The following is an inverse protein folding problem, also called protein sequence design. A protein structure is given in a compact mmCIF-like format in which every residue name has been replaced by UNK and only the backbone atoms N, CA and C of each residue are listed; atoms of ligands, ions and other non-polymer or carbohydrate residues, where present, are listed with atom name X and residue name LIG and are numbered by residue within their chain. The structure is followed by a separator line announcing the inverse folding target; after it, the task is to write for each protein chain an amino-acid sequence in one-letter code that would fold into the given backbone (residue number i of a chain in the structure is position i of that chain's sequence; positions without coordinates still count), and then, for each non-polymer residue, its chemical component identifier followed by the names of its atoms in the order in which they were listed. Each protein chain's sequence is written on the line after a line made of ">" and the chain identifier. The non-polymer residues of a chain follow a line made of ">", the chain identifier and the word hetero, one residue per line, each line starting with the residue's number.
data_IF_781840182098
#
_entry.id   IF_781840182098
#
_cell.length_a   1.000
_cell.length_b   1.000
_cell.length_c   1.000
_cell.angle_alpha   90.00
_cell.angle_beta   90.00
_cell.angle_gamma   90.00
#
_symmetry.space_group_name_H-M   'P 1'
#
loop_
_entity.id
_entity.type
_entity.pdbx_description
1 polymer ?
#
# COMPACT_ATOMS: atom_id res chain seq x y z
N UNK A 1 37.68 5.38 -35.45
CA UNK A 1 38.34 6.84 -34.54
C UNK A 1 36.95 7.52 -34.94
N UNK A 2 35.93 8.69 -34.85
CA UNK A 2 35.53 8.10 -33.30
C UNK A 2 34.02 8.06 -33.30
N UNK A 3 33.19 8.43 -32.10
CA UNK A 3 31.66 7.69 -31.89
C UNK A 3 31.14 9.42 -31.49
N UNK A 4 30.16 9.85 -32.32
CA UNK A 4 29.14 10.68 -31.49
C UNK A 4 27.92 9.98 -31.51
N UNK A 5 27.52 9.48 -30.18
CA UNK A 5 26.11 9.43 -29.97
C UNK A 5 26.04 10.43 -28.95
N UNK A 6 25.10 11.10 -28.98
CA UNK A 6 24.88 12.18 -28.20
C UNK A 6 23.50 11.64 -27.08
N UNK A 7 23.60 11.08 -25.80
CA UNK A 7 23.45 10.49 -25.10
C UNK A 7 22.60 11.93 -24.29
N UNK A 8 21.28 12.39 -24.19
CA UNK A 8 20.64 12.98 -22.70
C UNK A 8 20.58 12.53 -21.65
N UNK A 9 21.22 13.37 -20.44
CA UNK A 9 21.56 13.02 -19.00
C UNK A 9 20.42 13.01 -18.70
N UNK A 10 20.64 11.55 -17.73
CA UNK A 10 20.02 11.25 -16.21
C UNK A 10 19.41 12.20 -15.70
N UNK A 11 18.03 11.84 -15.37
CA UNK A 11 16.98 12.84 -14.58
C UNK A 11 16.70 11.48 -13.29
N UNK A 12 17.12 11.63 -12.42
CA UNK A 12 17.21 11.04 -11.07
C UNK A 12 15.20 11.16 -10.38
N UNK A 13 14.87 9.66 -10.28
CA UNK A 13 14.26 9.70 -9.10
C UNK A 13 13.32 8.44 -8.90
N UNK A 14 12.98 7.24 -8.33
CA UNK A 14 12.26 6.84 -7.87
C UNK A 14 12.44 5.00 -8.22
N UNK A 15 12.58 4.56 -7.49
CA UNK A 15 13.00 3.36 -7.19
C UNK A 15 10.97 2.78 -6.86
N UNK A 16 10.98 2.06 -7.61
CA UNK A 16 9.24 1.53 -7.84
C UNK A 16 9.97 0.39 -8.84
N UNK A 17 9.62 -0.95 -8.49
CA UNK A 17 9.99 -2.24 -8.84
C UNK A 17 9.35 -2.32 -9.95
N UNK A 18 9.81 -2.59 -11.56
CA UNK A 18 9.21 -1.91 -12.77
C UNK A 18 8.44 -3.35 -12.88
N UNK A 19 6.79 -3.09 -12.75
CA UNK A 19 6.03 -3.81 -13.39
C UNK A 19 5.78 -2.89 -14.35
N UNK A 20 5.28 -3.88 -15.92
CA UNK A 20 5.07 -3.20 -17.28
C UNK A 20 3.56 -2.40 -16.81
N UNK A 21 3.49 -1.62 -17.67
CA UNK A 21 1.70 -1.17 -17.44
C UNK A 21 0.78 -1.88 -17.70
N UNK A 22 1.32 -2.76 -18.43
CA UNK A 22 0.31 -4.07 -18.79
C UNK A 22 -0.14 -4.92 -18.06
N UNK A 23 1.01 -5.32 -17.03
CA UNK A 23 1.20 -6.06 -15.69
C UNK A 23 0.25 -5.26 -14.66
N UNK A 24 0.45 -4.11 -14.50
CA UNK A 24 -0.19 -2.89 -13.84
C UNK A 24 -1.90 -3.36 -13.84
N UNK A 25 -2.34 -3.34 -15.34
CA UNK A 25 -3.69 -3.08 -16.25
C UNK A 25 -4.53 -4.49 -15.75
N UNK A 26 -3.80 -5.89 -15.83
CA UNK A 26 -3.99 -6.97 -15.23
C UNK A 26 -4.37 -7.34 -13.51
N UNK A 27 -3.61 -6.29 -13.03
CA UNK A 27 -3.80 -6.62 -11.82
C UNK A 27 -4.94 -5.22 -11.60
N UNK A 28 -5.66 -4.95 -12.10
CA UNK A 28 -6.16 -3.54 -12.09
C UNK A 28 -5.72 -2.49 -11.03
N UNK A 29 -4.08 -2.43 -11.01
CA UNK A 29 -3.44 -1.22 -10.44
C UNK A 29 -3.51 -0.57 -11.46
N UNK A 30 -4.38 0.73 -11.40
CA UNK A 30 -4.88 2.29 -11.68
C UNK A 30 -4.19 2.96 -11.11
N UNK A 31 -3.46 4.07 -11.26
CA UNK A 31 -2.95 5.23 -11.09
C UNK A 31 -3.84 6.04 -9.92
N UNK A 32 -4.26 6.39 -8.74
CA UNK A 32 -5.21 7.38 -8.21
C UNK A 32 -5.97 8.36 -8.95
N UNK A 33 -7.19 8.45 -9.51
CA UNK A 33 -8.15 9.00 -10.19
C UNK A 33 -7.37 11.12 -9.67
N UNK A 34 -7.15 12.07 -10.23
CA UNK A 34 -7.02 13.27 -9.97
C UNK A 34 -8.04 13.63 -9.60
N UNK A 35 -9.50 13.79 -9.74
CA UNK A 35 -10.34 13.95 -8.48
C UNK A 35 -10.45 13.37 -6.89
N UNK A 36 -10.05 12.14 -6.72
CA UNK A 36 -9.82 11.44 -5.81
C UNK A 36 -8.79 11.92 -4.65
N UNK A 37 -7.98 12.16 -5.65
CA UNK A 37 -6.52 12.80 -5.16
C UNK A 37 -6.46 14.50 -4.54
N UNK A 38 -7.42 15.00 -5.30
CA UNK A 38 -7.72 16.53 -4.68
C UNK A 38 -9.00 16.04 -3.39
N UNK A 39 -9.92 15.09 -3.25
CA UNK A 39 -10.30 15.22 -2.01
C UNK A 39 -9.80 14.60 -0.83
N UNK A 40 -8.83 13.36 -1.36
CA UNK A 40 -7.73 13.27 -0.29
C UNK A 40 -7.19 14.76 0.42
N UNK A 41 -6.71 15.88 -0.55
CA UNK A 41 -5.85 16.25 -0.07
C UNK A 41 -6.67 18.03 0.98
N UNK A 42 -8.02 17.45 1.17
CA UNK A 42 -9.04 18.50 1.65
C UNK A 42 -9.13 17.47 2.94
N UNK A 43 -8.81 16.03 3.09
CA UNK A 43 -9.45 15.69 4.45
C UNK A 43 -10.81 15.28 4.53
N UNK A 44 -11.02 13.80 3.55
CA UNK A 44 -11.96 13.26 3.79
C UNK A 44 -11.91 12.04 4.33
N UNK A 45 -13.34 11.49 4.86
CA UNK A 45 -13.18 9.94 5.45
C UNK A 45 -13.16 8.93 4.31
N UNK A 46 -12.82 7.94 4.34
CA UNK A 46 -12.28 6.90 3.41
C UNK A 46 -12.77 5.56 3.93
N UNK A 47 -13.45 5.06 3.03
CA UNK A 47 -13.61 3.42 3.38
C UNK A 47 -12.74 2.77 2.65
N UNK A 48 -11.90 1.87 2.73
CA UNK A 48 -10.64 1.11 2.27
C UNK A 48 -11.52 -0.26 2.59
N UNK A 49 -10.98 -1.18 1.70
CA UNK A 49 -11.31 -2.26 1.84
C UNK A 49 -9.89 -3.52 1.40
N UNK A 50 -9.48 -3.74 2.44
CA UNK A 50 -8.47 -4.58 2.32
C UNK A 50 -7.87 -6.26 2.53
N UNK A 51 -7.29 -6.71 1.55
CA UNK A 51 -6.88 -8.16 1.67
C UNK A 51 -5.84 -8.55 1.68
N UNK A 52 -5.53 -8.83 2.75
CA UNK A 52 -4.29 -9.80 3.01
C UNK A 52 -4.11 -10.91 2.54
N UNK A 53 -3.05 -11.15 1.43
CA UNK A 53 -2.49 -12.62 0.76
C UNK A 53 -1.28 -12.50 0.90
N UNK A 54 -1.11 -14.23 1.46
CA UNK A 54 -0.04 -14.35 1.46
C UNK A 54 0.56 -16.02 1.99
N UNK A 55 1.26 -16.62 2.02
CA UNK A 55 1.89 -18.17 2.50
C UNK A 55 1.37 -18.81 3.96
N UNK A 56 0.96 -19.54 4.15
CA UNK A 56 0.55 -20.21 5.57
C UNK A 56 1.88 -19.61 6.53
N UNK A 57 1.30 -19.70 7.53
CA UNK A 57 2.67 -19.14 8.91
C UNK A 57 3.26 -18.07 8.70
N UNK A 58 2.58 -16.70 7.45
CA UNK A 58 3.45 -15.43 7.47
C UNK A 58 3.14 -14.49 8.23
N UNK A 59 1.85 -15.21 9.42
CA UNK A 59 1.91 -14.10 10.60
C UNK A 59 0.42 -13.41 10.09
N UNK A 60 -0.71 -13.17 8.95
CA UNK A 60 -1.67 -12.60 8.16
C UNK A 60 -2.69 -12.61 9.77
N UNK A 61 -2.64 -13.72 10.28
CA UNK A 61 -4.28 -13.15 11.46
C UNK A 61 -3.53 -12.82 12.19
N UNK A 62 -2.24 -12.87 12.61
CA UNK A 62 -1.73 -11.97 13.72
C UNK A 62 -1.32 -10.79 13.43
N UNK A 63 -1.47 -10.08 12.14
CA UNK A 63 -1.25 -8.93 11.78
C UNK A 63 -2.85 -7.90 11.76
N UNK A 64 -4.02 -9.00 11.30
CA UNK A 64 -4.83 -8.68 11.26
C UNK A 64 -6.00 -8.71 12.98
N UNK A 65 -5.56 -9.36 13.72
CA UNK A 65 -5.91 -9.25 15.30
C UNK A 65 -4.80 -7.86 15.96
N UNK A 66 -3.83 -7.84 15.48
CA UNK A 66 -2.98 -6.43 15.88
C UNK A 66 -3.75 -5.31 15.38
N UNK A 67 -4.15 -5.32 14.45
CA UNK A 67 -4.87 -4.03 13.40
C UNK A 67 -6.12 -3.58 13.91
N UNK A 68 -6.85 -4.49 14.50
CA UNK A 68 -8.11 -4.35 15.53
C UNK A 68 -7.93 -4.13 16.64
N UNK A 69 -6.89 -3.76 17.39
CA UNK A 69 -6.54 -3.59 18.95
C UNK A 69 -6.76 -4.77 19.91
N UNK A 70 -6.35 -6.22 18.67
CA UNK A 70 -6.16 -7.63 19.91
C UNK A 70 -4.34 -7.57 20.33
N UNK A 71 -4.04 -8.34 21.32
CA UNK A 71 -3.17 -8.92 21.87
C UNK A 71 -2.25 -9.71 21.11
N UNK A 72 -0.80 -9.95 21.33
CA UNK A 72 -0.34 -11.11 20.56
C UNK A 72 -0.60 -12.46 20.75
N UNK A 73 -0.71 -13.36 19.94
CA UNK A 73 -1.05 -14.92 20.55
C UNK A 73 0.60 -15.29 19.85
N UNK A 74 0.77 -16.13 20.77
CA UNK A 74 1.83 -16.79 19.88
C UNK A 74 1.37 -18.21 19.05
N UNK A 75 0.21 -18.92 19.73
CA UNK A 75 0.04 -20.08 19.44
C UNK A 75 -0.15 -19.98 17.70
N UNK A 76 -0.14 -20.85 16.81
CA UNK A 76 -0.49 -20.70 15.38
C UNK A 76 -1.85 -21.49 15.18
N UNK A 77 -2.61 -20.95 15.09
CA UNK A 77 -4.04 -21.58 14.82
C UNK A 77 -4.42 -21.74 13.07
N UNK A 78 -3.91 -22.15 11.91
CA UNK A 78 -4.62 -21.88 10.76
C UNK A 78 -5.78 -21.26 10.58
N UNK A 79 -6.04 -20.33 9.73
CA UNK A 79 -6.98 -19.61 9.68
C UNK A 79 -7.90 -20.32 8.38
N UNK A 80 -8.89 -21.06 8.24
CA UNK A 80 -9.52 -21.69 7.34
C UNK A 80 -10.49 -21.09 6.35
N UNK A 81 -10.54 -19.94 6.47
CA UNK A 81 -11.92 -19.13 5.34
C UNK A 81 -11.29 -17.59 5.78
N UNK A 82 -11.35 -16.95 4.74
CA UNK A 82 -10.57 -15.30 4.94
C UNK A 82 -11.65 -14.49 6.59
N UNK A 83 -11.22 -14.20 7.20
CA UNK A 83 -11.49 -13.36 8.42
C UNK A 83 -11.57 -11.53 8.00
N UNK A 84 -12.97 -11.56 7.99
CA UNK A 84 -13.03 -9.94 8.02
C UNK A 84 -13.14 -9.07 9.16
N UNK A 85 -13.05 -7.98 9.14
CA UNK A 85 -12.44 -7.47 10.14
C UNK A 85 -12.79 -5.63 10.08
N UNK A 86 -13.46 -4.64 10.74
CA UNK A 86 -13.73 -3.26 10.28
C UNK A 86 -13.06 -2.64 11.36
N UNK A 87 -12.21 -1.62 10.70
CA UNK A 87 -11.09 -0.95 11.50
C UNK A 87 -11.13 0.30 11.27
N UNK A 88 -11.67 1.05 12.19
CA UNK A 88 -11.63 2.77 12.14
C UNK A 88 -10.61 3.32 12.45
N UNK A 89 -9.95 3.74 11.63
CA UNK A 89 -8.62 4.20 11.55
C UNK A 89 -8.34 5.75 11.28
N UNK A 90 -8.18 6.32 12.50
CA UNK A 90 -7.66 7.49 12.40
C UNK A 90 -6.41 8.17 12.45
N UNK A 91 -5.80 8.65 11.20
CA UNK A 91 -4.05 9.17 11.09
C UNK A 91 -4.40 10.04 11.90
N UNK A 92 -3.24 9.69 12.54
CA UNK A 92 -2.15 10.50 13.06
C UNK A 92 -1.64 11.68 12.39
N UNK A 93 -2.06 12.45 12.09
CA UNK A 93 -1.40 13.60 10.87
C UNK A 93 -0.15 13.72 11.85
N UNK A 94 0.95 13.63 11.62
CA UNK A 94 2.34 14.44 12.67
C UNK A 94 1.97 15.54 12.63
N UNK A 95 2.22 16.33 14.14
CA UNK A 95 1.81 18.06 13.93
C UNK A 95 2.86 18.97 13.92
N UNK A 96 4.42 17.98 12.94
CA UNK A 96 5.48 18.66 12.99
C UNK A 96 5.32 19.45 11.05
N UNK A 97 4.25 20.12 11.21
CA UNK A 97 4.37 20.80 9.70
C UNK A 97 3.64 21.90 10.51
N UNK A 98 3.67 22.78 11.43
CA UNK A 98 3.35 23.78 11.70
C UNK A 98 4.08 25.21 12.84
N UNK A 99 5.31 25.40 12.46
CA UNK A 99 6.11 26.28 12.90
C UNK A 99 6.83 27.38 11.52
#
# INVERSE_FOLDING_TARGET
>A
MGADMSTPAAGAAGTSAGLTEEQLRERGIAKMDQEMRRKFARGGKFNFKIVLRGDSSTGKSTLLRRLRGGTFQPDYNPTPEIRTAHVQWQARANPEGNI
#
